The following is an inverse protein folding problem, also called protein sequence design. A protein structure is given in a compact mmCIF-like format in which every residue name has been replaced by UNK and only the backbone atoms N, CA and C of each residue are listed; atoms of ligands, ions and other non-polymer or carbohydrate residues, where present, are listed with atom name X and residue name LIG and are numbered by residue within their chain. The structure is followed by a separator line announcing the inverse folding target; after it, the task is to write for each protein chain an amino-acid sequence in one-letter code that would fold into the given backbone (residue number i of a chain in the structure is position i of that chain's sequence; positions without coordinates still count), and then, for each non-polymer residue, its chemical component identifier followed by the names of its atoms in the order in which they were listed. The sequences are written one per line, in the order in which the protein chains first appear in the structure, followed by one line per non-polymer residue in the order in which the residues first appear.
data_IF_448269974086
#
_entry.id   IF_448269974086
#
_cell.length_a   1.000
_cell.length_b   1.000
_cell.length_c   1.000
_cell.angle_alpha   90.00
_cell.angle_beta   90.00
_cell.angle_gamma   90.00
#
_symmetry.space_group_name_H-M   'P 1'
#
loop_
_entity.id
_entity.type
_entity.pdbx_description
1 polymer ?
#
# COMPACT_ATOMS: atom_id res chain seq x y z
N UNK A 1 31.97 11.07 -70.00
CA UNK A 1 32.20 9.48 -69.94
C UNK A 1 33.05 8.52 -68.80
N UNK A 2 32.36 9.12 -67.58
CA UNK A 2 30.91 7.63 -67.48
C UNK A 2 32.05 6.04 -66.65
N UNK A 3 31.90 6.15 -65.95
CA UNK A 3 31.40 4.98 -64.63
C UNK A 3 32.56 4.12 -64.38
N UNK A 4 32.82 4.31 -62.94
CA UNK A 4 33.84 3.56 -62.46
C UNK A 4 32.45 2.39 -61.85
N UNK A 5 33.66 1.24 -62.13
CA UNK A 5 33.14 0.13 -61.68
C UNK A 5 32.48 -0.62 -60.39
N UNK A 6 32.13 -1.77 -60.22
CA UNK A 6 31.22 -2.50 -59.18
C UNK A 6 32.35 -2.62 -58.16
N UNK A 7 31.91 -2.43 -56.53
CA UNK A 7 32.28 -3.30 -55.59
C UNK A 7 30.85 -2.70 -54.40
N UNK A 8 30.67 -4.02 -53.83
CA UNK A 8 30.32 -4.40 -52.25
C UNK A 8 29.96 -3.58 -51.46
N UNK A 9 29.17 -3.41 -51.00
CA UNK A 9 28.55 -2.79 -49.51
C UNK A 9 27.27 -3.48 -49.18
N UNK A 10 27.68 -4.14 -48.08
CA UNK A 10 26.96 -4.16 -46.47
C UNK A 10 26.09 -4.70 -46.40
N UNK A 11 25.86 -5.70 -45.36
CA UNK A 11 24.71 -6.31 -44.46
C UNK A 11 24.27 -5.03 -43.83
N UNK A 12 23.16 -5.41 -43.16
CA UNK A 12 22.43 -3.86 -42.34
C UNK A 12 22.60 -4.92 -41.22
N UNK A 13 23.67 -4.21 -40.14
CA UNK A 13 23.88 -3.96 -39.05
C UNK A 13 22.93 -3.47 -38.11
N UNK A 14 22.22 -5.07 -37.39
CA UNK A 14 21.20 -4.42 -36.66
C UNK A 14 22.21 -4.19 -35.58
N UNK A 15 21.94 -2.49 -35.09
CA UNK A 15 21.95 -2.06 -34.32
C UNK A 15 21.00 -2.46 -32.77
N UNK A 16 21.14 -2.50 -31.70
CA UNK A 16 20.21 -3.33 -30.61
C UNK A 16 20.20 -1.62 -29.72
N UNK A 17 19.52 -1.19 -29.94
CA UNK A 17 19.37 0.16 -28.91
C UNK A 17 17.55 1.05 -28.99
N UNK A 18 16.55 -0.26 -28.77
CA UNK A 18 15.47 0.21 -27.85
C UNK A 18 15.34 -0.36 -26.87
N UNK A 19 16.27 -0.54 -25.84
CA UNK A 19 16.02 -1.36 -24.03
C UNK A 19 16.15 0.53 -23.48
N UNK A 20 15.69 1.24 -23.40
CA UNK A 20 15.23 2.17 -22.47
C UNK A 20 14.50 3.42 -22.98
N UNK A 21 12.94 3.06 -22.74
CA UNK A 21 12.29 4.23 -22.84
C UNK A 21 11.13 3.62 -21.86
N UNK A 22 10.79 2.64 -21.47
CA UNK A 22 9.73 1.76 -20.34
C UNK A 22 9.60 1.99 -18.98
N UNK A 23 10.54 3.07 -18.24
CA UNK A 23 10.33 3.30 -17.31
C UNK A 23 10.04 4.98 -16.60
N UNK A 24 9.56 5.47 -17.11
CA UNK A 24 8.75 6.96 -16.54
C UNK A 24 7.29 6.96 -16.73
N UNK A 25 6.46 5.61 -16.77
CA UNK A 25 4.56 5.86 -16.46
C UNK A 25 4.29 4.85 -15.04
N UNK A 26 5.09 4.48 -14.33
CA UNK A 26 4.77 3.64 -13.42
C UNK A 26 5.21 3.61 -11.81
N UNK A 27 5.44 5.69 -11.91
CA UNK A 27 5.41 5.88 -10.31
C UNK A 27 4.56 6.47 -9.84
N UNK A 28 3.55 7.48 -10.57
CA UNK A 28 2.15 8.47 -10.23
C UNK A 28 1.22 6.90 -9.75
N UNK A 29 1.45 6.29 -10.17
CA UNK A 29 -0.36 5.37 -10.51
C UNK A 29 -0.41 4.49 -9.10
N UNK A 30 1.35 4.34 -8.63
CA UNK A 30 1.25 3.73 -7.33
C UNK A 30 1.28 4.51 -5.96
N UNK A 31 1.30 5.88 -6.08
CA UNK A 31 1.12 6.88 -5.00
C UNK A 31 0.07 6.98 -4.35
N UNK A 32 -1.48 6.85 -5.68
CA UNK A 32 -2.05 7.28 -5.21
C UNK A 32 -2.96 5.91 -5.35
N UNK A 33 -3.19 5.08 -5.63
CA UNK A 33 -3.45 3.60 -4.41
C UNK A 33 -2.82 3.56 -3.19
N UNK A 34 -1.91 4.03 -2.50
CA UNK A 34 -1.26 3.92 -1.42
C UNK A 34 -2.38 4.86 -0.60
N UNK A 35 -3.27 5.46 -0.81
CA UNK A 35 -4.52 6.65 -0.05
C UNK A 35 -4.98 6.47 0.07
N UNK A 36 -5.83 5.21 -0.51
CA UNK A 36 -7.09 4.59 -0.36
C UNK A 36 -6.86 3.26 0.52
N UNK A 37 -8.02 2.97 1.55
CA UNK A 37 -7.71 2.22 2.44
C UNK A 37 -9.15 0.97 2.04
N UNK A 38 -8.80 0.00 1.50
CA UNK A 38 -10.02 -0.69 1.70
C UNK A 38 -10.99 -1.04 2.40
N UNK A 39 -11.79 -1.07 2.91
CA UNK A 39 -13.04 -1.12 3.69
C UNK A 39 -13.19 -2.50 4.14
N UNK A 40 -12.60 -3.01 5.71
CA UNK A 40 -12.97 -4.16 5.88
C UNK A 40 -14.18 -4.99 6.57
N UNK A 41 -14.29 -5.91 6.77
CA UNK A 41 -15.58 -6.57 7.48
C UNK A 41 -15.15 -6.48 8.73
N UNK A 42 -15.97 -6.76 9.95
CA UNK A 42 -15.39 -6.92 11.51
C UNK A 42 -14.86 -8.45 11.42
N UNK A 43 -15.73 -9.44 11.06
CA UNK A 43 -15.20 -10.75 10.73
C UNK A 43 -13.47 -10.70 9.97
N UNK A 44 -13.19 -9.99 8.98
CA UNK A 44 -12.24 -9.80 8.40
C UNK A 44 -11.11 -9.41 9.56
N UNK A 45 -11.36 -8.33 9.96
CA UNK A 45 -11.03 -7.31 11.39
C UNK A 45 -10.10 -8.57 12.32
N UNK A 46 -11.10 -9.69 12.72
CA UNK A 46 -10.78 -10.84 13.74
C UNK A 46 -10.25 -11.64 13.47
N UNK A 47 -10.15 -11.73 12.00
CA UNK A 47 -9.36 -12.44 11.74
C UNK A 47 -7.89 -12.25 11.45
N UNK A 48 -7.89 -11.09 11.04
CA UNK A 48 -6.12 -10.53 11.11
C UNK A 48 -5.68 -10.83 12.33
N UNK A 49 -3.92 -10.45 12.54
CA UNK A 49 -3.23 -11.00 13.41
C UNK A 49 -3.30 -9.22 13.69
N UNK A 50 -2.79 -9.32 15.45
CA UNK A 50 -3.12 -7.39 15.63
C UNK A 50 -1.57 -6.58 15.49
N UNK A 51 -0.96 -6.94 14.94
CA UNK A 51 0.43 -6.31 14.24
C UNK A 51 -0.05 -5.93 12.60
N UNK A 52 -1.17 -6.36 12.39
CA UNK A 52 -2.03 -6.19 10.95
C UNK A 52 -3.20 -4.88 10.99
N UNK A 53 -3.34 -5.11 12.17
CA UNK A 53 -4.34 -3.65 13.17
C UNK A 53 -4.34 -2.59 13.44
N UNK A 54 -3.00 -2.83 13.80
CA UNK A 54 -1.80 -1.69 14.20
C UNK A 54 -1.68 -1.21 12.78
N UNK A 55 -0.83 -2.05 11.93
CA UNK A 55 -0.08 -1.12 10.45
C UNK A 55 -1.74 -0.41 9.76
N UNK A 56 -3.00 -0.88 9.62
CA UNK A 56 -3.87 -0.54 9.24
C UNK A 56 -4.25 0.98 10.26
N UNK A 57 -4.90 1.08 11.71
CA UNK A 57 -4.76 1.53 11.96
C UNK A 57 -3.97 3.08 12.20
N UNK A 58 -2.54 2.90 12.07
CA UNK A 58 -1.74 3.61 11.35
C UNK A 58 -2.07 4.50 10.35
N UNK A 59 -2.31 3.54 9.06
CA UNK A 59 -2.70 4.10 7.63
C UNK A 59 -4.37 5.30 7.58
N UNK A 60 -5.49 4.44 8.48
CA UNK A 60 -6.39 5.42 8.73
C UNK A 60 -6.18 6.81 9.64
N UNK A 61 -5.23 6.63 10.27
CA UNK A 61 -4.61 7.86 10.81
C UNK A 61 -3.72 8.77 9.68
N UNK A 62 -3.18 8.22 8.84
CA UNK A 62 -2.53 8.96 7.68
C UNK A 62 -3.60 9.59 6.96
N UNK A 63 -4.68 9.50 6.67
CA UNK A 63 -5.60 10.06 5.34
C UNK A 63 -6.29 11.38 5.77
N UNK A 64 -5.74 12.09 5.01
CA UNK A 64 -6.30 13.44 4.98
C UNK A 64 -7.52 13.84 5.59
N UNK A 65 -7.94 14.69 6.06
CA UNK A 65 -9.07 15.27 7.16
C UNK A 65 -10.07 15.94 6.55
N UNK A 66 -10.06 16.70 5.32
CA UNK A 66 -10.87 17.33 4.26
C UNK A 66 -11.10 16.98 3.29
N UNK A 67 -12.36 16.22 2.72
CA UNK A 67 -12.93 15.83 1.65
C UNK A 67 -12.60 16.89 0.90
N UNK A 68 -13.09 17.24 -0.28
CA UNK A 68 -13.87 18.01 -1.41
C UNK A 68 -15.32 17.03 -1.90
N UNK A 69 -15.57 16.14 -1.53
CA UNK A 69 -16.76 15.18 -1.82
C UNK A 69 -17.85 15.76 -1.23
N UNK A 70 -19.21 15.20 -2.13
CA UNK A 70 -20.50 15.58 -1.50
C UNK A 70 -20.85 14.67 -0.47
N UNK A 71 -22.22 15.27 0.07
CA UNK A 71 -22.12 15.08 1.44
C UNK A 71 -22.67 13.49 1.09
N UNK A 72 -23.51 13.43 0.00
CA UNK A 72 -24.30 12.00 -0.30
C UNK A 72 -22.80 10.88 -0.65
N UNK A 73 -21.70 11.39 -1.13
CA UNK A 73 -20.43 10.68 -1.65
C UNK A 73 -19.31 9.90 -0.19
N UNK A 74 -19.95 11.06 0.76
CA UNK A 74 -18.90 10.59 2.06
C UNK A 74 -20.17 9.44 3.08
N UNK A 75 -20.98 9.52 2.19
CA UNK A 75 -21.77 8.24 3.29
C UNK A 75 -22.07 7.05 2.67
N UNK A 76 -21.23 7.14 1.49
CA UNK A 76 -21.29 6.02 0.57
C UNK A 76 -20.39 4.70 1.64
N UNK A 77 -20.78 3.64 2.03
CA UNK A 77 -20.09 2.81 2.71
C UNK A 77 -19.07 1.50 1.88
N UNK A 78 -19.33 1.65 0.69
CA UNK A 78 -18.87 0.85 -0.12
C UNK A 78 -17.66 1.68 -1.00
N UNK A 79 -17.30 2.76 -0.87
CA UNK A 79 -16.44 3.66 -1.16
C UNK A 79 -14.93 3.03 -0.66
N UNK A 80 -13.49 3.42 -0.97
CA UNK A 80 -12.85 2.94 -0.58
C UNK A 80 -12.27 4.22 0.48
N UNK A 81 -11.89 3.96 1.89
CA UNK A 81 -11.50 4.62 2.40
C UNK A 81 -10.38 5.70 2.36
N UNK A 82 -10.31 7.14 1.98
CA UNK A 82 -9.89 7.91 1.48
C UNK A 82 -8.96 9.53 2.38
N UNK A 83 -10.42 9.62 2.94
CA UNK A 83 -10.49 10.69 4.14
C UNK A 83 -11.23 10.30 5.27
N UNK A 84 -10.41 11.52 6.96
CA UNK A 84 -11.86 11.08 7.39
C UNK A 84 -12.64 11.67 7.81
N UNK A 85 -12.69 12.73 7.27
CA UNK A 85 -14.66 13.13 7.25
C UNK A 85 -15.84 12.07 6.59
N UNK A 86 -15.46 10.95 6.10
CA UNK A 86 -16.36 9.90 5.85
C UNK A 86 -16.76 9.09 6.41
N UNK A 87 -18.05 8.44 6.79
CA UNK A 87 -18.67 8.07 7.49
C UNK A 87 -18.15 6.34 7.49
N UNK A 88 -17.70 5.99 6.68
CA UNK A 88 -16.51 4.76 6.36
C UNK A 88 -15.53 4.70 7.04
N UNK A 89 -14.96 5.91 7.07
CA UNK A 89 -13.45 6.29 7.76
C UNK A 89 -13.75 6.11 9.61
N UNK A 90 -14.87 6.43 9.69
CA UNK A 90 -15.78 6.73 11.34
C UNK A 90 -15.67 5.15 11.39
N UNK A 91 -16.76 4.50 11.07
CA UNK A 91 -16.91 3.18 11.49
C UNK A 91 -16.01 1.89 11.27
N UNK A 92 -14.98 2.07 10.45
CA UNK A 92 -13.80 1.46 10.08
C UNK A 92 -12.89 2.16 11.13
N UNK A 93 -12.69 2.94 11.55
CA UNK A 93 -11.97 3.53 13.27
C UNK A 93 -12.38 2.88 14.19
N UNK A 94 -13.33 3.13 14.74
CA UNK A 94 -14.77 2.38 15.78
C UNK A 94 -14.30 1.07 15.44
N UNK A 95 -14.50 0.05 14.47
CA UNK A 95 -14.47 -1.02 14.78
C UNK A 95 -13.28 -1.49 15.14
N UNK A 96 -12.24 -0.68 14.02
CA UNK A 96 -11.03 -1.67 14.41
C UNK A 96 -10.53 -1.27 16.05
N UNK A 97 -10.90 0.03 16.23
CA UNK A 97 -10.34 0.24 17.91
C UNK A 97 -10.95 -0.69 19.08
N UNK A 98 -12.82 -1.12 18.26
CA UNK A 98 -13.38 -2.03 19.67
C UNK A 98 -12.35 -3.33 19.53
N UNK A 99 -11.94 -3.83 18.39
CA UNK A 99 -11.30 -5.55 18.18
C UNK A 99 -10.04 -5.12 18.86
N UNK A 100 -9.40 -4.16 19.05
CA UNK A 100 -7.73 -3.77 19.57
C UNK A 100 -8.16 -3.93 21.12
N UNK A 101 -9.05 -2.99 21.37
CA UNK A 101 -9.24 -2.84 23.28
C UNK A 101 -9.89 -4.31 23.46
N UNK A 102 -10.49 -5.22 22.53
CA UNK A 102 -10.70 -6.45 22.91
C UNK A 102 -9.49 -7.18 23.05
N UNK A 103 -8.35 -7.15 21.99
CA UNK A 103 -6.66 -8.29 22.10
C UNK A 103 -5.67 -7.47 23.14
N UNK A 104 -6.00 -7.42 24.40
CA UNK A 104 -5.82 -6.72 25.26
C UNK A 104 -4.14 -7.28 25.55
N UNK A 105 -3.15 -6.48 25.88
CA UNK A 105 -1.92 -6.78 25.79
C UNK A 105 -1.19 -8.27 25.44
N UNK A 106 -0.75 -7.46 23.93
CA UNK A 106 0.19 -7.70 23.52
C UNK A 106 1.59 -7.50 23.96
N UNK A 107 2.49 -8.28 24.57
CA UNK A 107 3.80 -8.13 24.88
C UNK A 107 4.28 -6.99 24.05
N UNK A 108 4.82 -5.74 24.51
CA UNK A 108 5.70 -4.80 23.99
C UNK A 108 6.79 -5.28 23.58
N UNK A 109 7.46 -4.46 22.73
CA UNK A 109 8.85 -4.78 22.17
C UNK A 109 9.73 -4.83 23.44
N UNK A 110 9.75 -4.20 24.24
CA UNK A 110 10.80 -4.59 25.51
C UNK A 110 10.24 -6.12 26.01
N UNK A 111 8.84 -6.20 26.55
CA UNK A 111 8.61 -7.54 26.39
C UNK A 111 9.06 -9.13 25.72
N UNK A 112 8.78 -8.25 24.50
CA UNK A 112 9.27 -9.76 23.27
C UNK A 112 10.49 -9.87 23.40
N UNK A 113 11.36 -8.66 23.55
CA UNK A 113 12.76 -8.89 24.02
C UNK A 113 13.06 -9.90 25.37
N UNK A 114 12.77 -9.33 26.28
CA UNK A 114 12.69 -9.93 27.68
C UNK A 114 12.57 -11.73 26.96
N UNK A 115 10.95 -11.74 26.19
CA UNK A 115 11.04 -13.18 26.18
C UNK A 115 11.68 -13.95 25.57
N UNK A 116 12.35 -13.68 24.53
CA UNK A 116 13.76 -14.20 23.73
C UNK A 116 15.22 -14.78 24.20
N UNK A 117 15.59 -13.32 25.20
CA UNK A 117 16.31 -13.55 26.15
C UNK A 117 16.51 -14.45 27.14
N UNK A 118 15.17 -14.65 27.95
CA UNK A 118 14.30 -15.49 28.47
C UNK A 118 14.58 -17.34 28.42
N UNK A 119 14.79 -17.35 26.72
CA UNK A 119 14.47 -18.33 26.42
C UNK A 119 15.96 -18.79 25.62
N UNK A 120 16.88 -17.99 25.38
CA UNK A 120 18.26 -18.35 25.18
C UNK A 120 18.63 -18.46 26.00
N UNK A 121 18.58 -17.97 27.21
CA UNK A 121 19.10 -18.19 28.85
C UNK A 121 18.95 -19.86 29.19
N UNK A 122 17.56 -20.43 28.60
CA UNK A 122 17.19 -21.55 29.03
C UNK A 122 17.99 -22.70 28.08
N UNK A 123 18.79 -22.72 27.18
CA UNK A 123 18.93 -23.38 26.03
C UNK A 123 20.72 -23.19 26.59
#
# INVERSE_FOLDING_TARGET
MSDVNHAKGIAPAIKPTEARLFEAKSIEAKAIEAKSIEPKTLAELQAMHTGTLMSRRQALLKCPETSTLTIADKASLFTPIRFKDTTVWQNAYRELKTELDKREHLPNKQERKALRQARAKKR
#
